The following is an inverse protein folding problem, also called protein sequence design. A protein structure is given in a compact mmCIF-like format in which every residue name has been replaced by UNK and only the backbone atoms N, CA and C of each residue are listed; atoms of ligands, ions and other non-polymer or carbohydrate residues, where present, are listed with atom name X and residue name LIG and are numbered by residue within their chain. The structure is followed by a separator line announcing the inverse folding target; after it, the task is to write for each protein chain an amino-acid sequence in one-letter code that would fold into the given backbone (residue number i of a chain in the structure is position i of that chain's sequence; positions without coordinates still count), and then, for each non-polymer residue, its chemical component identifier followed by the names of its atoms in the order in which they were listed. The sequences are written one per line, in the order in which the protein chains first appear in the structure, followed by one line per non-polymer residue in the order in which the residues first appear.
data_IF_777474811156
#
_entry.id   IF_777474811156
#
_cell.length_a   1.000
_cell.length_b   1.000
_cell.length_c   1.000
_cell.angle_alpha   90.00
_cell.angle_beta   90.00
_cell.angle_gamma   90.00
#
_symmetry.space_group_name_H-M   'P 1'
#
loop_
_entity.id
_entity.type
_entity.pdbx_description
1 polymer ?
#
# COMPACT_ATOMS: atom_id res chain seq x y z
N UNK A 1 -1.43 16.28 -7.42
CA UNK A 1 -1.63 16.23 -6.03
C UNK A 1 -1.70 14.76 -5.78
N UNK A 2 -1.12 14.19 -4.76
CA UNK A 2 -1.23 12.89 -4.23
C UNK A 2 -2.09 12.88 -3.01
N UNK A 3 -2.87 11.69 -2.87
CA UNK A 3 -4.16 11.67 -1.87
C UNK A 3 -3.54 10.19 -0.98
N UNK A 4 -3.51 9.86 0.19
CA UNK A 4 -3.55 8.37 0.67
C UNK A 4 -4.67 8.06 1.37
N UNK A 5 -5.02 6.46 1.05
CA UNK A 5 -6.51 5.97 2.26
C UNK A 5 -5.73 4.24 2.40
N UNK A 6 -6.12 3.89 2.99
CA UNK A 6 -6.30 2.49 3.15
C UNK A 6 -7.35 1.37 2.82
N UNK A 7 -7.12 0.50 2.87
CA UNK A 7 -8.29 -0.96 3.22
C UNK A 7 -8.81 -0.84 2.73
N UNK A 8 -9.17 -0.87 1.21
CA UNK A 8 -10.35 -0.76 0.38
C UNK A 8 -11.61 -1.85 0.22
N UNK A 9 -10.72 -3.08 0.28
CA UNK A 9 -11.27 -4.64 0.14
C UNK A 9 -12.32 -4.66 -1.22
N UNK A 10 -12.24 -4.40 -1.67
CA UNK A 10 -13.22 -4.25 -2.64
C UNK A 10 -14.32 -3.44 -2.63
N UNK A 11 -14.65 -2.62 -1.69
CA UNK A 11 -15.88 -1.67 -1.81
C UNK A 11 -15.65 -0.59 -2.74
N UNK A 12 -16.36 -0.63 -3.89
CA UNK A 12 -16.54 0.34 -4.61
C UNK A 12 -16.95 1.53 -3.99
N UNK A 13 -18.36 1.64 -2.81
CA UNK A 13 -19.10 2.84 -2.33
C UNK A 13 -17.98 3.66 -2.22
N UNK A 14 -16.89 3.41 -1.83
CA UNK A 14 -15.25 4.13 -1.41
C UNK A 14 -15.30 5.36 -2.29
N UNK A 15 -15.53 4.73 -3.54
CA UNK A 15 -15.17 5.82 -4.57
C UNK A 15 -16.40 6.68 -5.07
N UNK A 16 -17.32 6.70 -4.39
CA UNK A 16 -18.90 7.42 -4.25
C UNK A 16 -18.82 8.76 -3.08
N UNK A 17 -17.79 8.39 -2.61
CA UNK A 17 -17.55 9.65 -0.96
C UNK A 17 -17.47 11.00 -1.78
N UNK A 18 -17.72 12.23 -1.07
CA UNK A 18 -17.23 13.15 -1.14
C UNK A 18 -15.70 13.15 -1.85
N UNK A 19 -15.22 12.99 -0.44
CA UNK A 19 -13.28 13.08 -0.25
C UNK A 19 -12.63 12.26 -1.86
N UNK A 20 -12.97 11.36 -2.46
CA UNK A 20 -12.90 10.68 -3.59
C UNK A 20 -13.48 11.25 -4.86
N UNK A 21 -14.59 12.23 -4.77
CA UNK A 21 -14.89 12.95 -6.03
C UNK A 21 -14.56 13.81 -6.03
N UNK A 22 -13.18 14.26 -4.66
CA UNK A 22 -12.40 15.63 -4.66
C UNK A 22 -11.29 15.38 -6.00
N UNK A 23 -10.96 14.31 -6.21
CA UNK A 23 -9.60 14.08 -6.87
C UNK A 23 -10.46 14.28 -8.13
N UNK A 24 -9.07 14.78 -8.75
CA UNK A 24 -8.95 15.74 -10.37
C UNK A 24 -8.08 14.94 -11.09
N UNK A 25 -7.97 15.35 -12.58
CA UNK A 25 -7.21 14.91 -13.27
C UNK A 25 -5.63 15.22 -13.20
N UNK A 26 -4.65 14.10 -12.81
CA UNK A 26 -3.56 13.94 -12.88
C UNK A 26 -3.52 13.77 -11.44
N UNK A 27 -4.38 14.02 -10.57
CA UNK A 27 -3.94 13.26 -9.15
C UNK A 27 -4.12 11.46 -9.24
N UNK A 28 -2.89 11.24 -7.67
CA UNK A 28 -2.48 9.94 -7.30
C UNK A 28 -3.16 10.14 -6.36
N UNK A 29 -3.67 8.40 -6.26
CA UNK A 29 -4.43 7.85 -4.78
C UNK A 29 -3.39 6.70 -4.48
N UNK A 30 -2.96 7.09 -3.52
CA UNK A 30 -2.27 6.05 -2.75
C UNK A 30 -3.12 5.14 -1.90
N UNK A 31 -3.04 3.48 -2.17
CA UNK A 31 -3.73 2.76 -1.12
C UNK A 31 -2.76 2.40 -0.37
N UNK A 32 -2.79 1.96 0.72
CA UNK A 32 -1.79 1.58 1.59
C UNK A 32 -2.56 -0.01 1.75
N UNK A 33 -2.40 -0.84 0.71
CA UNK A 33 -3.21 -2.24 1.06
C UNK A 33 -4.40 -2.58 0.93
N UNK A 34 -4.56 -3.90 0.68
CA UNK A 34 -5.98 -4.63 0.56
C UNK A 34 -7.04 -3.81 -0.20
N UNK A 35 -6.57 -3.96 -1.53
CA UNK A 35 -6.98 -2.88 -2.54
C UNK A 35 -8.29 -4.01 -2.90
N UNK A 36 -7.93 -5.30 -2.64
CA UNK A 36 -9.36 -6.21 -3.03
C UNK A 36 -10.23 -6.26 -4.05
N UNK A 37 -9.56 -5.74 -5.27
CA UNK A 37 -10.61 -5.06 -6.60
C UNK A 37 -9.94 -6.31 -7.83
N UNK A 38 -9.06 -7.45 -7.38
CA UNK A 38 -8.67 -8.32 -7.87
C UNK A 38 -8.78 -9.60 -7.19
N UNK A 39 -9.79 -10.47 -6.96
CA UNK A 39 -10.32 -11.41 -6.02
C UNK A 39 -10.54 -12.59 -6.62
N UNK A 40 -11.28 -12.71 -7.98
CA UNK A 40 -12.04 -13.91 -8.14
C UNK A 40 -12.21 -13.85 -9.71
N UNK A 41 -11.84 -13.18 -10.47
CA UNK A 41 -11.92 -12.71 -11.69
C UNK A 41 -13.47 -12.46 -12.08
N UNK A 42 -14.05 -12.54 -11.82
CA UNK A 42 -15.80 -12.28 -12.23
C UNK A 42 -16.13 -11.36 -13.18
N UNK A 43 -17.09 -11.33 -13.86
CA UNK A 43 -17.55 -10.72 -14.54
C UNK A 43 -18.17 -9.25 -13.93
N UNK A 44 -18.41 -9.63 -12.42
CA UNK A 44 -18.25 -8.34 -11.83
C UNK A 44 -17.76 -7.50 -10.93
N UNK A 45 -16.25 -8.04 -11.06
CA UNK A 45 -15.29 -7.68 -10.71
C UNK A 45 -14.63 -7.04 -11.78
N UNK A 46 -14.35 -7.43 -13.01
CA UNK A 46 -14.17 -7.01 -14.25
C UNK A 46 -14.87 -5.34 -14.45
N UNK A 47 -16.50 -5.42 -14.54
CA UNK A 47 -17.15 -4.52 -14.67
C UNK A 47 -16.87 -3.41 -13.64
N UNK A 48 -16.36 -3.44 -12.27
CA UNK A 48 -15.89 -2.57 -11.40
C UNK A 48 -14.23 -2.30 -11.74
N UNK A 49 -13.70 -3.10 -11.65
CA UNK A 49 -12.07 -2.55 -12.41
C UNK A 49 -12.40 -1.87 -13.68
N UNK A 50 -13.28 -2.12 -14.64
CA UNK A 50 -13.48 -1.17 -15.64
C UNK A 50 -13.91 0.28 -15.07
N UNK A 51 -15.01 0.90 -14.65
CA UNK A 51 -15.45 1.77 -13.94
C UNK A 51 -14.20 2.55 -13.43
N UNK A 52 -13.32 1.98 -12.61
CA UNK A 52 -12.09 1.97 -11.75
C UNK A 52 -11.33 3.03 -12.84
N UNK A 53 -11.04 2.53 -13.89
CA UNK A 53 -10.01 2.61 -15.21
C UNK A 53 -11.13 3.68 -16.03
N UNK A 54 -12.17 4.03 -15.52
CA UNK A 54 -12.46 5.35 -16.11
C UNK A 54 -12.39 7.01 -15.35
N UNK A 55 -11.30 6.15 -14.25
CA UNK A 55 -11.28 7.47 -13.11
C UNK A 55 -10.24 8.60 -13.89
N UNK A 56 -10.57 10.23 -13.95
CA UNK A 56 -9.84 10.62 -14.71
C UNK A 56 -8.21 11.06 -13.58
N UNK A 57 -7.86 10.41 -11.96
CA UNK A 57 -6.62 9.99 -11.69
C UNK A 57 -6.31 8.78 -11.70
N UNK A 58 -5.26 8.40 -11.47
CA UNK A 58 -3.87 7.43 -11.12
C UNK A 58 -4.51 6.70 -9.66
N UNK A 59 -4.56 5.41 -9.73
CA UNK A 59 -4.65 4.84 -8.41
C UNK A 59 -3.58 3.54 -8.41
N UNK A 60 -2.76 3.69 -7.39
CA UNK A 60 -1.65 3.24 -6.93
C UNK A 60 -1.55 2.75 -5.98
N UNK A 61 -1.57 1.14 -5.52
CA UNK A 61 -1.58 0.53 -4.41
C UNK A 61 -0.59 -0.54 -3.93
N UNK A 62 -0.21 -0.34 -2.67
CA UNK A 62 0.65 -1.63 -2.25
C UNK A 62 -0.19 -3.27 -1.92
N UNK A 63 0.60 -3.97 -2.30
CA UNK A 63 -0.54 -5.00 -1.45
C UNK A 63 -0.36 -5.36 -0.21
N UNK A 64 -2.25 -6.07 0.07
CA UNK A 64 -1.74 -6.02 1.43
C UNK A 64 -2.22 -7.71 1.78
N UNK A 65 -2.72 -7.81 3.11
CA UNK A 65 -2.72 -9.84 3.20
C UNK A 65 -3.86 -10.05 2.71
N UNK A 66 -5.15 -9.26 2.12
CA UNK A 66 -6.30 -9.51 1.53
C UNK A 66 -5.94 -9.87 -0.09
N UNK A 67 -4.86 -9.93 -0.68
CA UNK A 67 -5.08 -9.76 -2.24
C UNK A 67 -4.88 -11.67 -2.59
N UNK A 68 -5.62 -11.52 -3.80
CA UNK A 68 -5.05 -12.90 -4.72
C UNK A 68 -4.01 -12.71 -5.60
N UNK A 69 -3.22 -12.78 -5.27
CA UNK A 69 -1.53 -13.09 -6.03
C UNK A 69 -1.60 -13.94 -7.24
N UNK A 70 -2.21 -14.61 -6.84
CA UNK A 70 -2.01 -15.83 -8.24
C UNK A 70 -2.45 -14.75 -9.33
N UNK A 71 -3.60 -14.28 -9.34
CA UNK A 71 -4.20 -13.00 -10.65
C UNK A 71 -3.44 -11.63 -10.42
N UNK A 72 -3.45 -11.44 -8.92
CA UNK A 72 -1.89 -9.80 -9.37
C UNK A 72 -0.69 -10.47 -9.88
N UNK A 73 -0.10 -11.69 -10.04
CA UNK A 73 0.92 -11.82 -10.45
C UNK A 73 1.53 -12.05 -12.28
N UNK A 74 -0.12 -12.12 -12.40
CA UNK A 74 -0.80 -12.05 -14.35
C UNK A 74 -0.32 -11.30 -15.09
N UNK A 75 -1.18 -10.23 -14.42
CA UNK A 75 -0.41 -8.81 -15.08
C UNK A 75 1.24 -8.16 -14.83
N UNK A 76 1.37 -7.75 -16.15
CA UNK A 76 2.80 -7.11 -16.50
C UNK A 76 3.37 -6.37 -15.74
N UNK A 77 4.64 -6.45 -15.68
CA UNK A 77 5.66 -5.35 -14.91
C UNK A 77 5.93 -4.48 -15.93
N UNK A 78 5.77 -3.41 -15.41
CA UNK A 78 6.37 -1.84 -16.09
C UNK A 78 6.65 -1.03 -15.68
N UNK A 79 7.73 -0.11 -15.81
CA UNK A 79 8.34 0.91 -15.51
C UNK A 79 7.42 2.16 -15.24
N UNK A 80 7.29 2.26 -13.96
CA UNK A 80 6.47 3.70 -13.85
C UNK A 80 7.06 4.45 -12.71
N UNK A 81 7.32 5.84 -12.96
CA UNK A 81 7.57 6.74 -11.80
C UNK A 81 9.00 6.58 -10.91
N UNK A 82 10.21 6.01 -12.23
CA UNK A 82 10.94 5.74 -11.77
C UNK A 82 11.19 4.37 -11.07
N UNK A 83 10.22 3.62 -10.40
CA UNK A 83 10.11 1.95 -10.00
C UNK A 83 9.22 1.21 -10.81
N UNK A 84 9.34 0.38 -10.15
CA UNK A 84 8.64 -0.94 -11.17
C UNK A 84 7.27 -1.08 -10.37
N UNK A 85 5.96 -1.58 -11.40
CA UNK A 85 4.84 -1.48 -10.92
C UNK A 85 4.10 -2.51 -11.93
N UNK A 86 3.49 -3.53 -11.60
CA UNK A 86 2.25 -4.04 -12.35
C UNK A 86 1.37 -3.42 -13.09
N UNK A 87 0.74 -2.84 -14.01
CA UNK A 87 0.38 -2.26 -14.86
C UNK A 87 -1.34 -3.02 -14.82
N UNK A 88 -2.09 -2.74 -14.14
CA UNK A 88 -3.44 -3.15 -14.04
C UNK A 88 -4.58 -3.09 -14.70
N UNK A 89 -4.38 -1.74 -15.22
CA UNK A 89 -4.91 -0.82 -16.00
C UNK A 89 -4.62 0.31 -16.53
N UNK A 90 -4.98 1.45 -17.09
CA UNK A 90 -3.98 2.62 -17.76
C UNK A 90 -3.89 4.08 -16.67
N UNK A 91 -4.42 3.78 -15.46
CA UNK A 91 -4.65 4.57 -14.47
C UNK A 91 -4.33 3.87 -13.37
N UNK A 92 -4.49 2.20 -13.33
CA UNK A 92 -4.39 1.60 -12.00
C UNK A 92 -3.06 0.54 -11.72
N UNK A 93 -2.24 1.00 -10.88
CA UNK A 93 -1.13 0.03 -10.47
C UNK A 93 -0.82 -0.58 -9.46
N UNK A 94 -0.26 -2.23 -9.36
CA UNK A 94 -0.03 -2.64 -7.86
C UNK A 94 1.17 -2.10 -8.21
N UNK A 95 1.89 -1.58 -6.63
CA UNK A 95 3.45 -0.67 -6.72
C UNK A 95 3.99 -1.96 -6.03
N UNK A 96 5.22 -2.19 -6.55
CA UNK A 96 5.96 -3.65 -6.28
C UNK A 96 7.05 -3.09 -4.90
N UNK A 97 6.95 -4.29 -3.78
CA UNK A 97 7.47 -3.69 -2.56
C UNK A 97 9.51 -3.39 -2.55
N UNK A 98 9.44 -2.45 -1.93
CA UNK A 98 10.82 -2.29 -1.76
C UNK A 98 11.21 -1.07 -3.11
N UNK A 99 10.25 -0.70 -3.95
CA UNK A 99 10.83 -0.05 -4.99
C UNK A 99 10.56 1.53 -4.37
N UNK A 100 11.07 2.42 -5.14
CA UNK A 100 11.31 4.15 -4.95
C UNK A 100 10.41 4.56 -5.78
N UNK A 101 9.10 5.16 -5.70
CA UNK A 101 8.63 6.30 -7.04
C UNK A 101 8.48 7.31 -6.91
N UNK A 102 9.28 8.41 -7.74
CA UNK A 102 9.13 9.48 -7.72
C UNK A 102 8.29 10.14 -8.39
N UNK A 103 7.55 10.62 -7.61
CA UNK A 103 5.78 11.29 -7.89
C UNK A 103 6.05 13.16 -7.20
N UNK A 104 5.73 14.10 -8.17
CA UNK A 104 5.89 15.49 -7.89
C UNK A 104 7.08 16.12 -7.31
N UNK A 105 8.39 15.35 -7.64
CA UNK A 105 9.56 15.10 -7.08
C UNK A 105 9.99 14.92 -5.68
N UNK A 106 8.72 14.24 -5.21
CA UNK A 106 8.93 13.93 -3.99
C UNK A 106 9.74 12.04 -4.03
N UNK A 107 10.08 11.42 -3.37
CA UNK A 107 10.49 10.13 -3.61
C UNK A 107 9.10 9.21 -2.03
N UNK A 108 8.78 8.49 -2.84
CA UNK A 108 8.01 7.30 -2.14
C UNK A 108 8.03 5.88 -1.95
N UNK A 109 9.11 5.60 -1.11
CA UNK A 109 9.21 4.15 -1.04
C UNK A 109 8.30 3.21 -0.40
N UNK A 110 7.81 2.47 -1.31
CA UNK A 110 6.42 0.97 -1.13
C UNK A 110 6.90 0.34 -0.26
N UNK A 111 6.25 -0.93 0.02
CA UNK A 111 6.25 -2.04 1.08
C UNK A 111 5.03 -2.54 1.66
N UNK A 112 4.46 -3.52 0.13
CA UNK A 112 2.77 -4.05 0.49
C UNK A 112 3.46 -5.56 1.91
N UNK A 113 2.59 -6.29 1.65
CA UNK A 113 2.30 -7.23 2.67
C UNK A 113 2.21 -7.00 3.74
N UNK A 114 1.96 -8.79 4.57
CA UNK A 114 1.64 -8.91 5.82
C UNK A 114 1.07 -9.85 6.75
N UNK A 115 0.38 -9.86 7.01
CA UNK A 115 -0.47 -11.05 7.95
C UNK A 115 -1.79 -11.47 8.47
N UNK A 116 -2.90 -12.13 7.63
CA UNK A 116 -3.55 -12.46 7.94
C UNK A 116 -4.04 -12.47 9.60
N UNK A 117 -4.87 -11.93 10.26
CA UNK A 117 -5.44 -12.56 11.06
C UNK A 117 -6.14 -14.09 11.01
N UNK A 118 -6.83 -14.03 10.55
CA UNK A 118 -7.97 -15.18 9.97
C UNK A 118 -7.35 -16.07 8.89
N UNK A 119 -5.26 -16.31 9.41
CA UNK A 119 -5.07 -17.24 8.66
C UNK A 119 -5.08 -18.74 8.23
N UNK A 120 -5.65 -19.23 9.45
CA UNK A 120 -6.05 -20.56 9.58
C UNK A 120 -7.27 -20.96 8.57
N UNK A 121 -8.29 -19.97 8.32
CA UNK A 121 -9.64 -20.11 8.06
C UNK A 121 -9.38 -20.35 6.95
N UNK A 122 -8.75 -19.05 5.84
CA UNK A 122 -8.28 -18.96 4.42
C UNK A 122 -7.36 -20.04 3.94
N UNK A 123 -6.63 -20.58 4.65
CA UNK A 123 -5.62 -21.72 4.58
C UNK A 123 -6.48 -22.74 4.12
N UNK A 124 -7.53 -22.99 5.34
CA UNK A 124 -8.49 -24.48 5.21
C UNK A 124 -9.50 -24.13 3.85
N UNK A 125 -9.74 -22.88 3.44
CA UNK A 125 -10.82 -22.37 2.44
C UNK A 125 -9.79 -22.42 0.73
N UNK A 126 -8.37 -22.44 1.12
CA UNK A 126 -7.74 -22.33 -0.31
C UNK A 126 -7.83 -20.52 -0.40
N UNK A 127 -8.25 -19.98 0.30
CA UNK A 127 -8.10 -17.90 -0.05
C UNK A 127 -6.58 -17.63 0.56
N UNK A 128 -5.62 -18.45 1.14
CA UNK A 128 -4.60 -17.92 1.40
C UNK A 128 -3.40 -18.19 0.84
N UNK A 129 -2.66 -16.98 0.28
CA UNK A 129 -0.61 -17.21 -0.31
C UNK A 129 -0.12 -16.90 0.62
N UNK A 130 1.01 -17.92 0.20
CA UNK A 130 2.59 -17.79 1.27
C UNK A 130 2.97 -16.42 0.75
N UNK A 131 2.66 -15.59 -0.47
CA UNK A 131 2.92 -14.11 -0.98
C UNK A 131 2.59 -13.18 -0.28
N UNK A 132 1.43 -13.65 0.86
CA UNK A 132 1.06 -12.30 1.91
C UNK A 132 2.69 -11.53 2.70
N UNK A 133 3.43 -12.34 2.67
CA UNK A 133 4.61 -12.32 3.63
C UNK A 133 5.83 -11.63 2.10
N UNK A 134 6.60 -11.05 2.79
CA UNK A 134 7.50 -10.69 1.64
C UNK A 134 8.33 -11.75 1.87
N UNK A 135 9.07 -12.19 0.81
CA UNK A 135 10.43 -12.89 0.53
C UNK A 135 11.71 -12.14 1.19
N UNK A 136 12.53 -12.64 1.46
CA UNK A 136 14.02 -11.92 1.60
C UNK A 136 14.46 -11.44 0.55
N UNK A 137 14.11 -11.70 -0.40
CA UNK A 137 14.82 -11.26 -1.97
C UNK A 137 14.04 -9.89 -2.10
N UNK A 138 12.90 -10.18 -1.93
CA UNK A 138 11.82 -8.22 -1.36
C UNK A 138 12.50 -7.54 -0.80
N UNK A 139 12.46 -8.07 0.67
CA UNK A 139 13.45 -7.17 1.58
C UNK A 139 15.21 -6.96 1.06
N UNK A 140 15.82 -7.36 0.64
CA UNK A 140 17.31 -7.13 0.34
C UNK A 140 17.11 -6.03 -1.12
N UNK A 141 15.95 -6.53 -1.84
CA UNK A 141 15.51 -5.43 -2.87
C UNK A 141 15.66 -3.73 -2.22
N UNK A 142 14.36 -3.86 -1.56
CA UNK A 142 14.08 -3.00 -0.55
C UNK A 142 15.63 -2.19 -0.16
N UNK A 143 16.26 -3.31 0.69
CA UNK A 143 17.52 -2.45 1.21
C UNK A 143 18.79 -1.68 0.30
N UNK A 144 18.76 -2.22 -0.72
CA UNK A 144 19.78 -2.01 -2.02
C UNK A 144 19.01 -0.87 -2.38
N UNK A 145 17.82 -0.34 -2.51
CA UNK A 145 17.15 0.77 -3.22
C UNK A 145 17.31 1.67 -2.23
N UNK A 146 17.30 1.22 -0.69
CA UNK A 146 17.05 2.46 -0.12
C UNK A 146 18.61 3.24 0.15
N UNK A 147 19.28 2.35 0.33
CA UNK A 147 20.80 2.27 0.07
C UNK A 147 20.95 3.13 -0.97
N UNK A 148 20.72 3.02 -2.16
CA UNK A 148 20.94 3.62 -3.34
C UNK A 148 19.90 5.31 -3.54
N UNK A 149 19.38 5.49 -2.29
CA UNK A 149 19.02 6.81 -2.47
C UNK A 149 19.76 7.24 -0.86
N UNK A 150 20.39 6.63 -0.23
CA UNK A 150 21.42 7.51 0.61
C UNK A 150 20.54 7.55 2.09
N UNK A 151 19.98 6.20 1.96
CA UNK A 151 18.86 5.80 3.14
C UNK A 151 17.63 7.08 2.93
N UNK A 152 17.42 8.00 2.30
CA UNK A 152 16.48 8.93 2.28
C UNK A 152 15.43 8.89 1.32
N UNK A 153 14.22 8.94 1.90
CA UNK A 153 12.91 9.42 1.05
C UNK A 153 12.13 10.23 1.69
N UNK A 154 11.08 10.52 0.85
CA UNK A 154 9.96 12.11 1.67
C UNK A 154 9.00 10.86 2.37
N UNK A 155 8.61 10.15 1.63
CA UNK A 155 7.15 9.25 2.33
C UNK A 155 7.37 7.68 2.26
N UNK A 156 6.75 7.43 3.26
CA UNK A 156 6.74 5.42 2.88
C UNK A 156 5.31 4.92 3.09
N UNK A 157 4.64 4.04 2.31
CA UNK A 157 3.30 3.66 2.32
C UNK A 157 3.67 2.02 2.10
N UNK A 158 2.99 1.52 3.20
CA UNK A 158 2.66 0.18 3.34
C UNK A 158 1.98 0.01 4.02
N UNK A 159 1.30 -1.57 3.79
CA UNK A 159 0.17 -2.03 4.83
C UNK A 159 0.32 -2.45 6.27
N UNK A 160 1.28 -2.95 6.87
CA UNK A 160 1.70 -3.16 7.77
C UNK A 160 2.26 -1.97 8.35
N UNK A 161 1.91 -1.90 9.68
CA UNK A 161 2.48 -0.97 10.83
C UNK A 161 3.82 -1.60 11.13
N UNK A 162 5.24 -0.46 11.45
CA UNK A 162 6.37 -0.78 12.26
C UNK A 162 5.62 -1.60 13.72
N UNK A 163 6.24 -2.82 14.11
CA UNK A 163 6.31 -3.24 15.74
C UNK A 163 5.75 -2.44 16.44
N UNK A 164 6.67 -1.06 16.34
CA UNK A 164 6.76 -0.50 18.16
C UNK A 164 5.14 0.36 18.09
N UNK A 165 4.69 0.42 16.97
CA UNK A 165 3.37 1.56 16.44
C UNK A 165 2.29 0.43 17.17
N UNK A 166 2.07 -1.23 17.01
CA UNK A 166 1.43 -1.70 17.29
C UNK A 166 0.61 -1.99 18.41
N UNK A 167 2.01 -1.63 19.46
CA UNK A 167 1.88 -1.33 21.27
C UNK A 167 0.30 -0.36 21.32
N UNK A 168 1.00 0.92 20.65
CA UNK A 168 -0.03 1.97 20.88
C UNK A 168 -1.07 1.78 20.17
N UNK A 169 -1.26 1.63 19.00
CA UNK A 169 -2.55 1.07 18.40
C UNK A 169 -3.41 0.08 19.16
N UNK A 170 -2.63 -0.68 20.17
CA UNK A 170 -3.81 -1.85 20.61
C UNK A 170 -3.75 -2.83 19.56
N UNK A 171 -3.81 -2.93 18.55
CA UNK A 171 -3.75 -4.23 17.65
C UNK A 171 -2.39 -5.34 17.62
N UNK A 172 -3.44 -6.53 17.68
CA UNK A 172 -1.95 -7.41 17.45
C UNK A 172 -0.94 -7.69 18.31
N UNK A 173 -0.01 -7.84 18.81
CA UNK A 173 1.12 -7.05 19.92
C UNK A 173 1.71 -8.92 19.43
N UNK A 174 1.42 -9.98 19.51
CA UNK A 174 1.80 -11.02 19.55
C UNK A 174 2.36 -11.67 18.26
N UNK A 175 2.17 -11.09 17.36
CA UNK A 175 2.88 -11.41 16.11
C UNK A 175 4.31 -10.95 15.41
N UNK A 176 5.60 -11.13 15.76
CA UNK A 176 6.64 -10.08 15.09
C UNK A 176 6.77 -11.37 13.83
N UNK A 177 6.98 -10.46 12.92
CA UNK A 177 7.25 -11.14 11.39
C UNK A 177 8.39 -10.49 11.03
N UNK A 178 9.53 -11.35 10.07
CA UNK A 178 10.32 -10.55 9.61
C UNK A 178 10.21 -8.95 9.41
N UNK A 179 8.80 -8.91 8.61
CA UNK A 179 8.54 -7.05 8.28
C UNK A 179 8.44 -6.79 9.23
N UNK A 180 8.24 -6.68 10.24
CA UNK A 180 8.13 -5.91 11.03
C UNK A 180 9.89 -5.70 12.01
N UNK A 181 10.15 -6.49 12.09
CA UNK A 181 11.43 -6.32 12.01
C UNK A 181 13.00 -5.62 10.70
N UNK A 182 12.41 -5.37 10.03
CA UNK A 182 12.94 -4.78 8.43
C UNK A 182 12.11 -3.39 8.83
N UNK A 183 11.15 -3.24 9.34
CA UNK A 183 10.27 -1.53 9.37
C UNK A 183 10.90 -0.67 10.33
N UNK A 184 11.28 -2.04 11.90
CA UNK A 184 12.21 -1.57 12.43
C UNK A 184 13.51 -0.56 12.44
N UNK A 185 14.06 -1.64 11.25
CA UNK A 185 15.55 -1.04 11.14
C UNK A 185 15.19 0.00 9.85
N UNK A 186 14.01 0.67 9.48
CA UNK A 186 14.15 1.74 8.35
C UNK A 186 13.58 2.70 9.41
N UNK A 187 13.33 2.42 10.63
CA UNK A 187 12.80 3.66 11.32
C UNK A 187 14.18 4.33 12.12
N UNK A 188 15.15 3.66 12.04
CA UNK A 188 16.51 3.75 12.81
C UNK A 188 17.82 4.34 12.01
N UNK A 189 17.35 3.91 10.66
CA UNK A 189 18.45 4.00 9.94
C UNK A 189 17.98 5.27 8.55
N UNK A 190 16.64 5.28 8.20
CA UNK A 190 16.42 6.00 6.80
C UNK A 190 15.51 7.22 7.57
N UNK A 191 16.10 8.32 6.76
CA UNK A 191 15.70 9.60 6.73
C UNK A 191 13.83 10.02 5.91
N UNK A 192 12.57 10.17 6.83
CA UNK A 192 11.57 10.10 5.86
C UNK A 192 10.48 11.32 6.65
N UNK A 193 9.78 11.95 5.83
CA UNK A 193 8.50 13.17 6.44
C UNK A 193 7.86 12.02 6.92
N UNK A 194 7.07 11.35 6.19
CA UNK A 194 5.99 10.60 6.44
C UNK A 194 5.52 9.46 6.66
N UNK A 195 5.26 8.54 7.69
CA UNK A 195 4.83 6.99 6.84
C UNK A 195 3.32 6.75 7.17
N UNK A 196 2.65 6.33 5.76
CA UNK A 196 1.30 5.94 6.22
C UNK A 196 1.05 4.21 5.71
N UNK A 197 0.59 3.80 6.79
CA UNK A 197 -0.06 2.64 6.54
C UNK A 197 -1.77 2.28 7.13
N UNK A 198 -1.67 1.32 6.42
CA UNK A 198 -3.34 0.39 6.67
C UNK A 198 -3.73 -0.17 7.79
N UNK A 199 -3.91 -1.59 7.29
CA UNK A 199 -4.41 -2.66 8.60
C UNK A 199 -5.17 -2.59 9.46
N UNK A 200 -4.82 -1.74 10.14
CA UNK A 200 -5.53 -1.48 11.83
C UNK A 200 -6.78 -1.02 11.52
N UNK A 201 -7.79 -0.68 10.26
CA UNK A 201 -8.93 -0.27 9.86
C UNK A 201 -9.31 1.10 10.50
N UNK A 202 -8.12 1.69 11.18
CA UNK A 202 -8.31 3.04 12.04
C UNK A 202 -7.60 4.15 11.00
N UNK A 203 -8.49 5.50 11.34
CA UNK A 203 -7.74 6.93 10.64
C UNK A 203 -7.24 7.51 11.86
N UNK A 204 -6.03 6.99 12.42
CA UNK A 204 -5.26 7.79 13.02
C UNK A 204 -3.53 8.52 12.93
N UNK A 205 -3.60 9.62 13.62
CA UNK A 205 -2.11 10.51 13.65
C UNK A 205 -1.43 9.92 14.70
N UNK A 206 -0.10 9.43 14.46
CA UNK A 206 0.65 9.19 15.40
C UNK A 206 1.55 9.85 15.72
N UNK A 207 1.95 10.68 16.66
CA UNK A 207 3.34 11.98 16.89
C UNK A 207 3.96 10.98 16.50
N UNK A 208 5.35 11.26 15.69
CA UNK A 208 5.54 12.44 15.06
C UNK A 208 5.28 12.59 13.68
N UNK A 209 5.10 11.65 13.26
CA UNK A 209 5.07 11.71 11.31
C UNK A 209 4.39 10.03 10.84
N UNK A 210 3.17 9.51 11.68
CA UNK A 210 3.03 8.04 11.96
C UNK A 210 1.27 8.32 10.79
N UNK A 211 0.68 7.80 10.18
CA UNK A 211 -0.77 7.83 10.01
C UNK A 211 -0.94 6.67 9.72
N UNK A 212 -1.94 5.67 10.54
CA UNK A 212 -2.72 5.04 10.33
C UNK A 212 -3.77 5.50 9.64
N UNK A 213 -4.35 4.71 7.81
CA UNK A 213 -5.24 5.29 7.00
C UNK A 213 -6.08 4.40 7.10
N UNK A 214 -7.58 4.58 6.87
CA UNK A 214 -8.70 3.50 6.67
C UNK A 214 -9.50 3.95 5.72
N UNK A 215 -10.51 4.95 6.36
CA UNK A 215 -11.48 5.34 6.01
C UNK A 215 -11.01 7.11 5.20
N UNK A 216 -10.55 7.76 5.81
CA UNK A 216 -9.95 9.00 5.43
C UNK A 216 -9.13 9.00 3.98
N UNK A 217 -9.31 10.23 3.50
CA UNK A 217 -8.82 10.51 2.04
C UNK A 217 -7.31 11.71 2.22
N UNK A 218 -6.32 11.53 2.66
CA UNK A 218 -5.35 12.66 3.35
C UNK A 218 -4.61 13.14 2.19
N UNK A 219 -4.85 14.28 2.15
CA UNK A 219 -3.31 14.95 1.27
C UNK A 219 -2.06 14.53 2.04
N UNK A 220 -1.40 13.63 0.81
CA UNK A 220 0.55 13.15 2.02
C UNK A 220 1.18 14.62 1.73
N UNK A 221 1.16 15.68 1.61
CA UNK A 221 1.69 17.13 1.62
C UNK A 221 0.75 17.67 2.26
N UNK A 222 0.83 18.59 3.52
CA UNK A 222 0.07 19.52 3.84
C UNK A 222 0.43 20.60 2.85
N UNK A 223 -0.67 21.85 2.95
CA UNK A 223 -0.97 22.65 2.12
C UNK A 223 -0.04 23.98 2.31
N UNK A 224 0.76 23.82 2.89
CA UNK A 224 1.88 24.79 3.64
C UNK A 224 3.41 24.86 3.90
N UNK A 225 3.75 23.30 2.83
CA UNK A 225 4.83 22.86 2.52
C UNK A 225 4.96 23.52 1.46
#
# INVERSE_FOLDING_TARGET
MVYVTGDLHGDYSRFKRPEMKKLRAGDILLVCGDFGFIWDNSKQEQTVLKKLSEKKYTIAFVDGCHENFDLLQQYRLVRWRGGVARLIAPNIFHLQRGEIYTIENQKYFAFGGGHSQDYEYRRDTGNWWRQEQPTHDEIRRAIRNLNRNQATVDYIITHEPPASLKDCLGVDVQQRLEIHSFFEDIIKECDYKKWFFGKCHMDRFIPMKFYAVFQDVLPVTDERD
#
